data_IF_635405117183
#
_entry.id   IF_635405117183
#
_cell.length_a   1.000
_cell.length_b   1.000
_cell.length_c   1.000
_cell.angle_alpha   90.00
_cell.angle_beta   90.00
_cell.angle_gamma   90.00
#
_symmetry.space_group_name_H-M   'P 1'
#
loop_
_entity.id
_entity.type
_entity.pdbx_description
1 polymer ?
#
# COMPACT_ATOMS: atom_id res chain seq x y z
N UNK A 1 -58.00 73.17 13.91
CA UNK A 1 -56.55 72.57 13.99
C UNK A 1 -57.26 70.77 13.59
N UNK A 2 -56.77 70.45 12.82
CA UNK A 2 -56.81 68.92 12.29
C UNK A 2 -55.39 68.17 12.03
N UNK A 3 -54.71 67.45 12.84
CA UNK A 3 -53.58 66.82 12.75
C UNK A 3 -53.91 65.80 11.84
N UNK A 4 -52.77 65.20 10.88
CA UNK A 4 -52.21 64.43 9.79
C UNK A 4 -51.72 63.37 10.07
N UNK A 5 -52.28 62.35 10.49
CA UNK A 5 -51.56 61.32 10.75
C UNK A 5 -50.44 60.34 9.52
N UNK A 6 -49.09 60.21 9.53
CA UNK A 6 -48.83 59.59 8.89
C UNK A 6 -48.50 58.27 8.78
N UNK A 7 -48.73 57.13 8.08
CA UNK A 7 -48.73 56.42 8.82
C UNK A 7 -47.36 55.79 7.75
N UNK A 8 -46.38 55.20 8.74
CA UNK A 8 -44.82 54.48 8.04
C UNK A 8 -45.44 53.16 7.54
N UNK A 9 -45.09 53.23 6.58
CA UNK A 9 -44.84 51.72 6.03
C UNK A 9 -43.56 50.95 5.89
N UNK A 10 -43.67 49.67 6.62
CA UNK A 10 -42.57 48.97 6.67
C UNK A 10 -42.41 48.36 5.89
N UNK A 11 -41.05 48.39 5.03
CA UNK A 11 -40.86 47.61 3.72
C UNK A 11 -39.98 46.61 4.31
N UNK A 12 -40.07 45.41 4.60
CA UNK A 12 -39.72 44.41 4.85
C UNK A 12 -38.65 43.91 3.88
N UNK A 13 -37.20 43.56 4.23
CA UNK A 13 -36.66 43.39 3.45
C UNK A 13 -36.00 42.06 3.67
N UNK A 14 -36.64 41.00 2.50
CA UNK A 14 -35.88 39.54 2.96
C UNK A 14 -35.09 39.49 2.30
N UNK A 15 -34.04 39.49 3.45
CA UNK A 15 -32.81 38.74 2.70
C UNK A 15 -32.46 37.65 3.06
N UNK A 16 -32.55 36.72 1.42
CA UNK A 16 -32.16 35.56 0.56
C UNK A 16 -30.82 34.95 1.30
N UNK A 17 -30.89 34.28 2.42
CA UNK A 17 -29.40 33.48 1.94
C UNK A 17 -29.67 32.31 1.02
N UNK A 18 -28.96 32.92 -0.01
CA UNK A 18 -28.52 31.54 -1.02
C UNK A 18 -26.97 31.34 -0.24
N UNK A 19 -27.45 30.21 0.38
CA UNK A 19 -26.80 28.70 1.00
C UNK A 19 -25.68 28.45 0.04
N UNK A 20 -24.14 28.77 -0.20
CA UNK A 20 -23.64 28.12 -1.52
C UNK A 20 -23.13 26.69 -0.73
N UNK A 21 -23.39 25.63 -0.97
CA UNK A 21 -23.36 24.46 -1.26
C UNK A 21 -22.34 24.15 -1.42
N UNK A 22 -20.88 24.04 -0.79
CA UNK A 22 -19.48 23.90 -1.10
C UNK A 22 -19.31 22.48 -1.23
N UNK A 23 -19.65 22.09 -2.40
CA UNK A 23 -19.76 20.58 -2.15
C UNK A 23 -18.40 19.97 -2.08
N UNK A 24 -18.07 19.06 -1.05
CA UNK A 24 -17.05 18.72 -0.48
C UNK A 24 -16.04 18.20 -1.93
N UNK A 25 -14.96 18.16 -2.06
CA UNK A 25 -14.15 18.06 -3.38
C UNK A 25 -14.30 15.94 -3.49
N UNK A 26 -15.29 15.42 -4.33
CA UNK A 26 -15.56 13.80 -4.39
C UNK A 26 -13.84 13.46 -4.28
N UNK A 27 -13.98 12.69 -2.75
CA UNK A 27 -12.96 11.53 -2.49
C UNK A 27 -12.30 10.87 -3.56
N UNK A 28 -11.03 11.13 -3.86
CA UNK A 28 -10.55 10.56 -5.13
C UNK A 28 -10.44 9.12 -4.85
N UNK A 29 -10.90 8.09 -5.58
CA UNK A 29 -10.74 6.93 -5.97
C UNK A 29 -9.50 6.42 -5.90
N UNK A 30 -8.51 6.26 -4.61
CA UNK A 30 -7.43 5.54 -4.57
C UNK A 30 -6.89 4.31 -5.23
N UNK A 31 -8.17 3.67 -6.07
CA UNK A 31 -8.32 2.33 -6.86
C UNK A 31 -8.05 1.99 -7.67
N UNK A 32 -8.50 3.77 -8.41
CA UNK A 32 -8.80 4.05 -9.75
C UNK A 32 -7.39 3.42 -10.44
N UNK A 33 -6.70 3.58 -10.70
CA UNK A 33 -5.47 2.95 -11.03
C UNK A 33 -5.33 2.06 -11.37
N UNK A 34 -5.08 1.05 -10.14
CA UNK A 34 -5.18 -0.40 -9.85
C UNK A 34 -6.13 -1.21 -10.96
N UNK A 35 -7.80 -0.58 -10.94
CA UNK A 35 -8.66 -0.83 -11.55
C UNK A 35 -8.67 -1.01 -13.32
N UNK A 36 -8.22 0.38 -13.96
CA UNK A 36 -7.59 1.01 -14.89
C UNK A 36 -7.23 0.19 -15.71
N UNK A 37 -5.93 -0.40 -15.20
CA UNK A 37 -5.24 -1.29 -15.77
C UNK A 37 -5.76 -2.89 -15.96
N UNK A 38 -7.14 -3.36 -15.61
CA UNK A 38 -7.11 -4.40 -15.23
C UNK A 38 -8.49 -4.86 -15.88
N UNK A 39 -8.54 -5.86 -17.04
CA UNK A 39 -10.10 -6.80 -17.31
C UNK A 39 -10.29 -8.05 -16.37
N UNK A 40 -11.37 -7.33 -15.27
CA UNK A 40 -11.44 -8.49 -14.40
C UNK A 40 -12.61 -9.82 -14.85
N UNK A 41 -12.94 -9.28 -15.80
CA UNK A 41 -13.37 -10.73 -16.98
C UNK A 41 -12.45 -11.70 -17.25
N UNK A 42 -11.46 -11.66 -17.23
CA UNK A 42 -10.24 -12.11 -17.69
C UNK A 42 -8.95 -12.52 -16.92
N UNK A 43 -8.87 -12.03 -15.90
CA UNK A 43 -8.08 -12.37 -14.40
C UNK A 43 -8.87 -12.21 -12.97
N UNK A 44 -8.16 -13.46 -12.57
CA UNK A 44 -8.44 -14.01 -11.32
C UNK A 44 -8.29 -12.55 -9.81
N UNK A 45 -7.21 -12.05 -10.48
CA UNK A 45 -7.41 -10.55 -9.05
C UNK A 45 -8.57 -10.02 -8.79
N UNK A 46 -8.36 -9.87 -7.38
CA UNK A 46 -9.55 -8.90 -6.92
C UNK A 46 -9.76 -7.67 -7.36
N UNK A 47 -10.99 -7.05 -8.05
CA UNK A 47 -11.49 -5.63 -8.14
C UNK A 47 -11.56 -4.94 -6.83
N UNK A 48 -11.50 -5.76 -5.46
CA UNK A 48 -11.46 -5.21 -4.35
C UNK A 48 -11.59 -4.21 -4.24
N UNK A 49 -12.51 -3.25 -2.79
CA UNK A 49 -12.87 -2.15 -2.38
C UNK A 49 -11.77 -1.38 -1.41
N UNK A 50 -11.83 -0.37 -1.06
CA UNK A 50 -11.03 0.88 -0.35
C UNK A 50 -12.04 -0.08 1.17
N UNK A 51 -10.92 -0.68 2.39
CA UNK A 51 -11.74 -0.80 3.66
C UNK A 51 -11.42 -0.33 4.47
N UNK A 52 -12.00 0.55 4.80
CA UNK A 52 -12.14 1.86 5.84
C UNK A 52 -11.69 1.50 7.25
N UNK A 53 -12.08 -0.10 7.76
CA UNK A 53 -12.51 -0.91 8.80
C UNK A 53 -11.30 -1.15 8.68
N UNK A 54 -10.40 -0.08 10.24
CA UNK A 54 -9.54 -0.20 10.97
C UNK A 54 -9.26 -1.76 11.49
N UNK A 55 -7.88 -2.49 11.34
CA UNK A 55 -7.68 -3.85 11.76
C UNK A 55 -6.62 -3.02 12.96
N UNK A 56 -7.16 -4.66 13.86
CA UNK A 56 -6.48 -4.74 15.25
C UNK A 56 -4.79 -4.66 14.89
N UNK A 57 -4.84 -5.19 13.99
CA UNK A 57 -2.69 -5.46 13.58
C UNK A 57 -3.13 -5.23 11.75
N UNK A 58 -2.28 -4.47 11.42
CA UNK A 58 -2.00 -3.71 10.02
C UNK A 58 -1.02 -5.29 9.66
N UNK A 59 -1.26 -5.25 7.82
CA UNK A 59 -1.32 -6.56 7.31
C UNK A 59 0.63 -6.15 6.15
N UNK A 60 1.37 -6.85 6.39
CA UNK A 60 1.99 -6.61 5.05
C UNK A 60 2.09 -8.04 4.64
N UNK A 61 2.67 -8.16 3.34
CA UNK A 61 2.43 -9.27 2.17
C UNK A 61 3.87 -8.72 0.97
N UNK A 62 4.52 -9.98 0.99
CA UNK A 62 5.74 -9.97 0.16
C UNK A 62 5.42 -11.16 -0.97
N UNK A 63 4.93 -10.74 -2.24
CA UNK A 63 4.59 -11.63 -3.62
C UNK A 63 5.85 -11.57 -4.08
N UNK A 64 6.04 -13.08 -4.29
CA UNK A 64 7.33 -13.50 -5.86
C UNK A 64 6.44 -12.93 -6.99
N UNK A 65 6.75 -12.32 -7.86
CA UNK A 65 5.93 -12.11 -9.33
C UNK A 65 6.95 -11.94 -10.39
N UNK A 66 6.49 -13.11 -11.26
CA UNK A 66 7.66 -13.47 -12.49
C UNK A 66 6.89 -12.92 -13.86
N UNK A 67 6.70 -11.27 -13.65
CA UNK A 67 6.22 -10.71 -14.95
C UNK A 67 7.49 -11.07 -15.90
N UNK A 68 7.28 -9.35 -16.35
CA UNK A 68 8.43 -9.57 -17.66
C UNK A 68 10.06 -9.42 -17.20
N UNK A 69 9.80 -9.31 -15.97
CA UNK A 69 11.33 -9.84 -15.09
C UNK A 69 11.23 -10.32 -13.65
N UNK A 70 11.90 -11.21 -13.16
CA UNK A 70 11.13 -11.78 -11.89
C UNK A 70 11.89 -10.80 -10.36
N UNK A 71 10.27 -10.06 -9.48
CA UNK A 71 11.19 -8.98 -8.81
C UNK A 71 9.90 -9.86 -7.75
N UNK A 72 10.19 -8.88 -6.44
CA UNK A 72 8.88 -8.96 -5.43
C UNK A 72 8.78 -7.94 -5.44
N UNK A 73 7.11 -8.18 -4.95
CA UNK A 73 5.93 -6.86 -4.65
C UNK A 73 5.91 -6.72 -2.97
N UNK A 74 6.62 -6.38 -2.49
CA UNK A 74 6.19 -5.56 -0.96
C UNK A 74 4.94 -4.81 -0.72
N UNK A 75 4.28 -4.98 0.17
CA UNK A 75 2.90 -4.36 0.41
C UNK A 75 2.76 -3.98 1.76
N UNK A 76 1.79 -2.78 2.15
CA UNK A 76 1.85 -2.56 3.28
C UNK A 76 0.65 -2.05 3.05
N UNK A 77 -0.49 -2.43 4.77
CA UNK A 77 -2.12 -1.91 4.47
C UNK A 77 -1.76 -0.52 4.96
N UNK A 78 -1.85 0.86 4.52
CA UNK A 78 -2.30 2.04 4.89
C UNK A 78 -3.47 2.16 4.78
N UNK A 79 -4.14 3.10 5.43
CA UNK A 79 -5.37 3.97 4.77
C UNK A 79 -6.53 2.65 4.00
N UNK A 80 -6.43 1.60 4.76
CA UNK A 80 -7.41 0.97 4.13
C UNK A 80 -7.10 -0.05 2.97
N UNK A 81 -5.76 0.53 2.13
CA UNK A 81 -5.32 -0.07 0.60
C UNK A 81 -4.44 -0.82 1.23
N UNK A 82 -3.40 -1.44 0.08
CA UNK A 82 -2.07 -1.96 0.04
C UNK A 82 -0.72 -1.18 -0.74
N UNK A 83 -0.27 0.11 0.22
CA UNK A 83 0.43 0.52 -0.65
C UNK A 83 1.93 -0.28 -0.89
N UNK A 84 2.32 0.08 -2.27
CA UNK A 84 2.99 -1.38 -3.20
C UNK A 84 4.76 -1.19 -3.61
N UNK A 85 5.30 -1.77 -3.51
CA UNK A 85 6.58 -1.24 -4.41
C UNK A 85 7.14 -2.58 -4.73
N UNK A 86 7.24 -2.81 -6.03
CA UNK A 86 8.26 -3.71 -6.54
C UNK A 86 9.64 -3.28 -6.26
N UNK A 87 10.54 -5.37 -5.82
CA UNK A 87 11.64 -4.84 -5.37
C UNK A 87 12.63 -6.05 -6.56
N UNK A 88 13.20 -5.73 -7.25
CA UNK A 88 13.80 -6.52 -8.77
C UNK A 88 14.77 -7.72 -7.97
N UNK A 89 15.59 -7.22 -6.57
CA UNK A 89 16.54 -8.16 -5.81
C UNK A 89 16.11 -9.01 -5.03
N UNK A 90 14.69 -8.36 -4.42
CA UNK A 90 13.89 -9.12 -3.32
C UNK A 90 14.15 -8.57 -2.23
N UNK A 91 13.62 -9.24 -1.18
CA UNK A 91 13.84 -8.72 0.70
C UNK A 91 15.49 -9.33 0.48
N UNK A 92 16.01 -8.52 1.88
CA UNK A 92 16.92 -9.55 2.63
C UNK A 92 17.28 -9.20 3.92
N UNK A 93 17.78 -10.17 4.60
CA UNK A 93 18.32 -10.03 6.07
C UNK A 93 19.19 -9.32 6.34
N UNK A 94 20.14 -8.83 5.24
CA UNK A 94 21.89 -8.88 5.52
C UNK A 94 21.08 -6.70 5.81
N UNK A 95 21.59 -6.05 6.35
CA UNK A 95 21.21 -4.65 6.60
C UNK A 95 22.53 -4.06 6.20
N UNK A 96 23.64 -4.77 5.35
CA UNK A 96 24.27 -3.89 4.13
C UNK A 96 23.62 -4.02 3.08
N UNK A 97 22.62 -4.79 2.84
CA UNK A 97 21.61 -4.98 1.61
C UNK A 97 20.40 -3.64 1.07
N UNK A 98 20.73 -2.80 0.75
CA UNK A 98 20.13 -1.55 0.33
C UNK A 98 19.45 -1.49 -1.26
N UNK A 99 18.58 -2.30 -0.97
CA UNK A 99 17.67 -3.03 -2.17
C UNK A 99 16.69 -1.81 -3.23
N UNK A 100 16.88 -1.10 -4.64
CA UNK A 100 15.88 -0.28 -5.04
C UNK A 100 14.78 -0.93 -5.04
N UNK A 101 13.68 0.21 -4.33
CA UNK A 101 12.11 -0.43 -4.25
C UNK A 101 11.47 0.66 -5.13
N UNK A 102 10.52 0.08 -6.06
CA UNK A 102 10.10 1.17 -7.03
C UNK A 102 8.51 1.11 -6.42
N UNK A 103 8.53 2.27 -6.55
CA UNK A 103 6.39 2.02 -5.54
C UNK A 103 5.58 2.32 -7.30
N UNK A 104 4.27 1.57 -6.67
CA UNK A 104 3.35 1.48 -8.00
C UNK A 104 2.01 1.84 -7.33
N UNK A 105 1.03 1.32 -8.04
CA UNK A 105 -0.27 1.75 -7.66
C UNK A 105 -0.51 1.37 -6.43
N UNK A 106 -1.54 1.65 -5.38
CA UNK A 106 -2.15 0.93 -4.74
C UNK A 106 -3.04 0.12 -4.77
N UNK A 107 -3.36 -1.17 -4.07
CA UNK A 107 -3.73 -2.38 -4.14
C UNK A 107 -4.97 -2.57 -3.05
N UNK A 108 -5.72 -3.19 -3.98
CA UNK A 108 -7.14 -3.48 -2.53
C UNK A 108 -6.61 -4.25 -1.52
N UNK A 109 -7.14 -4.85 -0.32
CA UNK A 109 -6.48 -4.96 1.08
C UNK A 109 -6.89 -6.80 0.70
N UNK A 110 -7.25 -7.17 -0.25
CA UNK A 110 -8.05 -8.75 -0.79
C UNK A 110 -6.61 -9.34 -1.49
N UNK A 111 -5.92 -8.44 -2.26
CA UNK A 111 -4.72 -8.91 -2.96
C UNK A 111 -3.72 -9.68 -1.93
N UNK A 112 -3.30 -8.76 -0.82
CA UNK A 112 -2.46 -9.76 -0.10
C UNK A 112 -2.59 -11.32 -0.08
N UNK A 113 -4.18 -11.84 -0.23
CA UNK A 113 -4.68 -13.04 -0.21
C UNK A 113 -3.98 -13.76 -1.93
N UNK A 114 -3.87 -12.88 -2.87
CA UNK A 114 -3.90 -13.34 -4.52
C UNK A 114 -2.52 -14.09 -4.58
N UNK A 115 -2.89 -15.22 -5.05
CA UNK A 115 -1.81 -16.22 -5.47
C UNK A 115 -2.23 -17.00 -6.97
N UNK A 116 -1.42 -16.66 -7.92
CA UNK A 116 -2.19 -17.45 -9.20
C UNK A 116 -1.39 -16.77 -10.35
N UNK A 117 -1.67 -17.14 -11.58
CA UNK A 117 -1.55 -16.60 -12.76
C UNK A 117 -2.06 -15.48 -13.24
N UNK A 118 -1.72 -14.50 -13.50
CA UNK A 118 -2.29 -13.09 -14.51
C UNK A 118 -2.25 -14.14 -15.71
N UNK A 119 -2.92 -13.88 -16.29
CA UNK A 119 -3.02 -14.32 -18.02
C UNK A 119 -2.36 -13.41 -18.64
N UNK A 120 -1.84 -13.95 -20.12
CA UNK A 120 -1.02 -13.51 -20.71
C UNK A 120 -1.91 -12.56 -21.64
N UNK A 121 -1.25 -11.36 -21.97
CA UNK A 121 -2.30 -10.21 -22.41
C UNK A 121 -2.37 -9.02 -21.24
N UNK A 122 -2.66 -9.43 -19.74
CA UNK A 122 -3.30 -8.64 -19.12
C UNK A 122 -1.94 -7.92 -18.27
N UNK A 123 -2.31 -7.08 -17.96
CA UNK A 123 -0.87 -6.01 -17.16
C UNK A 123 -0.39 -6.91 -15.70
N UNK A 124 0.73 -6.86 -15.73
CA UNK A 124 1.57 -7.76 -14.86
C UNK A 124 1.18 -9.42 -14.91
N UNK A 125 1.25 -9.81 -16.26
CA UNK A 125 1.51 -11.58 -17.00
C UNK A 125 2.30 -12.37 -15.89
N UNK A 126 1.80 -12.97 -16.04
CA UNK A 126 2.55 -13.94 -15.01
C UNK A 126 2.41 -14.52 -13.86
N UNK A 127 3.05 -15.59 -12.89
CA UNK A 127 2.79 -16.32 -11.84
C UNK A 127 2.94 -14.65 -11.00
N UNK A 128 2.38 -15.07 -9.68
CA UNK A 128 2.33 -14.40 -8.52
C UNK A 128 2.23 -15.59 -7.26
N UNK A 129 2.98 -15.76 -6.73
CA UNK A 129 3.19 -16.64 -5.21
C UNK A 129 3.44 -15.14 -4.31
N UNK A 130 2.54 -15.78 -3.33
CA UNK A 130 2.84 -15.33 -1.62
C UNK A 130 3.81 -15.74 -0.54
N UNK A 131 5.31 -15.02 -1.46
CA UNK A 131 6.22 -15.35 -0.84
C UNK A 131 6.35 -15.31 1.34
N UNK A 132 5.78 -14.52 1.53
CA UNK A 132 5.88 -13.89 2.80
C UNK A 132 4.77 -13.12 3.32
N UNK A 133 3.86 -13.10 4.62
CA UNK A 133 2.99 -12.53 5.12
C UNK A 133 2.62 -12.52 6.19
N UNK A 134 2.54 -11.46 6.95
CA UNK A 134 1.85 -11.31 8.18
C UNK A 134 1.50 -9.93 8.70
N UNK A 135 1.91 -9.62 10.02
CA UNK A 135 1.74 -8.26 10.66
C UNK A 135 2.55 -7.88 10.81
N UNK A 136 2.16 -6.22 11.16
CA UNK A 136 3.85 -5.15 11.15
C UNK A 136 3.41 -3.98 12.40
N UNK A 137 4.11 -3.50 12.67
CA UNK A 137 3.77 -2.58 13.98
C UNK A 137 5.06 -1.09 13.23
N UNK A 138 4.01 -0.15 13.49
CA UNK A 138 4.94 1.30 13.85
C UNK A 138 6.23 1.19 14.79
N UNK A 139 7.31 1.59 14.27
CA UNK A 139 8.55 1.82 14.76
C UNK A 139 8.71 3.06 15.41
N UNK A 140 8.21 3.75 15.20
CA UNK A 140 7.92 5.18 16.12
C UNK A 140 6.88 5.50 16.90
N UNK A 141 5.90 4.37 16.67
CA UNK A 141 4.72 4.20 17.50
C UNK A 141 5.39 3.63 19.09
N UNK A 142 6.15 2.26 18.10
CA UNK A 142 6.89 1.51 19.36
C UNK A 142 7.77 2.47 20.27
N UNK A 143 8.35 3.43 20.04
CA UNK A 143 9.04 4.17 20.45
C UNK A 143 8.22 5.53 21.30
N UNK A 144 7.01 5.25 21.05
CA UNK A 144 6.27 6.50 22.00
C UNK A 144 5.95 7.65 21.15
N UNK A 145 6.04 7.64 19.44
CA UNK A 145 6.01 8.79 18.84
C UNK A 145 4.64 8.91 18.14
N UNK A 146 4.18 9.66 18.38
CA UNK A 146 2.51 10.08 17.80
C UNK A 146 2.81 10.82 16.37
N UNK A 147 3.05 9.52 15.28
CA UNK A 147 3.10 9.47 14.10
C UNK A 147 2.24 8.38 13.43
N UNK A 148 1.69 9.25 12.35
CA UNK A 148 1.00 7.96 11.66
C UNK A 148 1.55 7.14 10.39
N UNK A 149 1.13 6.27 10.21
CA UNK A 149 1.64 5.89 8.81
C UNK A 149 1.84 6.38 7.56
N UNK A 150 0.49 6.84 7.43
CA UNK A 150 0.59 7.69 6.26
C UNK A 150 0.95 8.88 6.12
N UNK A 151 1.62 9.47 7.46
CA UNK A 151 2.70 10.64 7.57
C UNK A 151 4.07 10.21 7.27
N UNK A 152 4.30 9.07 7.67
CA UNK A 152 5.68 8.45 7.27
C UNK A 152 5.94 7.72 6.18
N UNK A 153 4.50 7.51 4.94
CA UNK A 153 4.92 7.49 3.65
C UNK A 153 5.03 8.42 2.92
N UNK A 154 4.11 9.87 3.30
CA UNK A 154 4.22 11.04 3.07
C UNK A 154 5.66 11.99 2.92
N UNK A 155 5.88 11.34 4.38
CA UNK A 155 7.58 11.95 4.23
C UNK A 155 8.38 11.19 4.00
N UNK A 156 8.39 10.07 3.30
CA UNK A 156 8.96 9.18 2.49
C UNK A 156 9.84 8.66 3.18
N UNK A 157 9.39 7.95 4.93
CA UNK A 157 10.59 7.11 5.37
C UNK A 157 9.14 6.36 6.19
N UNK A 158 9.73 5.43 5.76
CA UNK A 158 8.87 4.19 6.59
C UNK A 158 10.01 3.62 7.63
N UNK A 159 9.35 2.83 9.16
CA UNK A 159 10.12 2.09 9.82
C UNK A 159 9.43 1.09 10.72
N UNK A 160 9.31 0.04 10.08
CA UNK A 160 8.54 -0.88 10.60
C UNK A 160 8.84 -2.31 11.07
N UNK A 161 8.33 -2.33 12.37
CA UNK A 161 8.77 -4.09 12.60
C UNK A 161 7.71 -5.50 12.07
N UNK A 162 8.40 -6.21 11.41
CA UNK A 162 7.55 -7.26 10.77
C UNK A 162 7.28 -8.38 11.60
N UNK A 163 6.59 -8.85 11.08
CA UNK A 163 6.38 -10.04 12.33
C UNK A 163 5.89 -11.01 11.06
N UNK A 164 6.66 -11.58 10.22
CA UNK A 164 5.93 -12.91 9.20
C UNK A 164 6.59 -13.94 9.47
N UNK A 165 6.17 -14.60 8.52
CA UNK A 165 6.54 -16.46 8.64
C UNK A 165 8.45 -16.22 8.36
N UNK A 166 8.65 -15.34 7.22
CA UNK A 166 10.05 -15.95 6.50
C UNK A 166 10.91 -14.24 7.44
N UNK A 167 10.19 -13.17 7.03
CA UNK A 167 10.82 -12.04 7.87
C UNK A 167 10.40 -11.36 9.10
N UNK A 168 11.63 -11.09 10.12
CA UNK A 168 10.91 -11.08 10.96
C UNK A 168 11.83 -9.71 11.68
N UNK A 169 11.77 -8.67 12.12
CA UNK A 169 12.22 -7.30 12.69
C UNK A 169 12.30 -5.78 12.06
N UNK A 170 13.21 -5.15 12.44
CA UNK A 170 12.58 -4.10 11.72
C UNK A 170 12.97 -3.44 10.38
N UNK A 171 12.77 -3.05 9.50
CA UNK A 171 12.69 -2.81 8.12
C UNK A 171 12.39 -1.10 7.89
N UNK A 172 13.40 -0.66 6.88
CA UNK A 172 12.89 0.72 6.52
C UNK A 172 13.05 0.83 4.57
N UNK A 173 11.73 1.46 4.44
CA UNK A 173 11.77 2.14 3.50
C UNK A 173 12.14 3.87 3.62
N UNK A 174 12.50 3.89 2.43
CA UNK A 174 13.46 5.50 2.67
C UNK A 174 13.34 6.03 1.03
N UNK A 175 12.79 7.43 0.93
CA UNK A 175 11.96 7.79 -0.45
C UNK A 175 13.58 8.26 -0.93
N UNK A 176 13.87 8.00 -1.97
CA UNK A 176 15.31 8.57 -2.53
C UNK A 176 15.17 9.82 -3.17
N UNK A 177 16.45 10.67 -2.92
CA UNK A 177 16.09 11.79 -3.72
C UNK A 177 17.28 12.21 -4.84
N UNK A 178 16.44 12.68 -6.20
CA UNK A 178 16.91 13.01 -7.25
C UNK A 178 17.20 11.67 -8.47
N UNK A 179 16.96 10.12 -8.03
CA UNK A 179 16.40 8.86 -8.63
C UNK A 179 14.95 9.31 -9.11
N UNK A 180 13.99 9.92 -9.09
CA UNK A 180 12.52 9.60 -9.20
C UNK A 180 11.76 9.84 -8.24
N UNK A 181 10.60 9.86 -8.51
CA UNK A 181 9.74 10.25 -7.72
C UNK A 181 9.00 9.35 -6.69
N UNK A 182 8.99 7.67 -7.84
CA UNK A 182 8.54 6.77 -6.94
C UNK A 182 9.59 5.42 -6.75
N UNK A 183 10.98 5.97 -6.46
CA UNK A 183 12.16 5.45 -5.99
C UNK A 183 12.44 5.33 -4.83
N UNK A 184 12.17 4.61 -3.98
CA UNK A 184 12.77 4.16 -2.37
C UNK A 184 13.73 3.38 -2.67
N UNK A 185 14.47 2.81 -1.29
CA UNK A 185 15.53 2.34 -0.85
C UNK A 185 14.75 0.94 0.40
N UNK A 186 14.48 -0.36 0.09
CA UNK A 186 14.13 -1.37 0.84
C UNK A 186 15.47 -1.96 1.61
N UNK A 187 15.63 -1.67 2.99
CA UNK A 187 16.36 -2.57 3.86
C UNK A 187 16.04 -3.40 5.02
N UNK A 188 16.77 -3.80 5.74
CA UNK A 188 17.01 -4.90 7.27
C UNK A 188 17.80 -3.68 7.89
N UNK A 189 16.88 -3.34 8.93
CA UNK A 189 17.39 -2.34 10.05
C UNK A 189 18.73 -3.06 10.90
N UNK A 190 19.60 -2.78 11.37
CA UNK A 190 20.58 -3.69 12.68
C UNK A 190 19.83 -4.24 13.36
N UNK A 191 19.31 -4.90 13.87
CA UNK A 191 18.82 -5.57 15.26
C UNK A 191 18.99 -7.30 15.32
N UNK A 192 18.23 -8.00 16.42
CA UNK A 192 18.47 -9.46 16.67
C UNK A 192 18.43 -10.20 15.54
N UNK A 193 17.39 -9.59 14.42
CA UNK A 193 16.69 -10.41 13.69
C UNK A 193 17.99 -10.55 12.07
N UNK A 194 19.06 -9.47 12.02
CA UNK A 194 19.65 -9.36 11.17
C UNK A 194 20.54 -10.52 11.12
N UNK A 195 20.71 -11.45 9.59
CA UNK A 195 21.55 -12.32 8.97
C UNK A 195 22.23 -12.09 7.85
N UNK A 196 22.99 -11.53 7.98
CA UNK A 196 23.92 -11.39 6.81
C UNK A 196 24.26 -13.04 5.87
N UNK A 197 24.03 -14.04 6.79
CA UNK A 197 24.61 -15.33 6.14
C UNK A 197 24.27 -16.15 5.38
N UNK A 198 22.98 -15.74 4.91
CA UNK A 198 21.79 -16.54 4.10
C UNK A 198 21.45 -15.35 2.94
N UNK A 199 21.45 -16.17 2.10
CA UNK A 199 20.30 -15.48 1.32
C UNK A 199 18.76 -15.86 1.24
N UNK A 200 18.28 -15.35 1.86
CA UNK A 200 16.57 -15.86 2.31
C UNK A 200 16.00 -15.90 1.68
N UNK A 201 16.13 -15.47 0.11
CA UNK A 201 14.91 -15.68 -1.23
C UNK A 201 15.48 -16.93 -1.38
N UNK A 202 16.46 -17.71 -1.70
CA UNK A 202 17.44 -18.54 -2.39
C UNK A 202 17.05 -19.59 -1.35
N UNK A 203 17.55 -19.84 -0.08
CA UNK A 203 17.42 -20.50 0.99
C UNK A 203 15.69 -20.74 1.33
N UNK A 204 14.62 -20.01 0.92
CA UNK A 204 12.98 -20.22 1.43
C UNK A 204 12.23 -19.83 -0.04
N UNK A 205 12.58 -20.44 -1.12
CA UNK A 205 11.65 -19.89 -2.49
C UNK A 205 10.03 -20.18 -2.66
N UNK A 206 9.51 -20.68 -1.74
CA UNK A 206 8.26 -22.03 -1.39
C UNK A 206 7.51 -19.93 -1.30
N UNK A 207 6.18 -20.61 -1.48
CA UNK A 207 5.08 -20.17 -0.72
C UNK A 207 4.63 -20.15 0.43
N UNK A 208 4.67 -19.44 1.26
CA UNK A 208 3.95 -19.40 3.28
C UNK A 208 2.60 -20.03 2.90
N UNK A 209 1.72 -19.88 1.62
CA UNK A 209 0.34 -20.31 1.53
C UNK A 209 -0.20 -21.75 1.04
N UNK A 210 0.55 -21.85 0.05
CA UNK A 210 0.66 -23.47 -1.13
C UNK A 210 1.55 -24.06 -0.48
N UNK A 211 3.00 -24.04 -0.16
CA UNK A 211 4.08 -24.26 -0.16
C UNK A 211 4.55 -24.57 -1.70
N UNK A 212 3.82 -24.24 -2.66
CA UNK A 212 4.47 -24.08 -4.01
C UNK A 212 5.88 -23.48 -4.07
N UNK A 213 6.28 -23.31 -5.80
CA UNK A 213 7.13 -22.22 -6.08
C UNK A 213 6.75 -21.67 -6.93
N UNK A 214 7.78 -20.40 -7.36
CA UNK A 214 6.85 -19.98 -8.83
C UNK A 214 7.15 -20.72 -9.83
N UNK A 215 8.29 -21.54 -10.29
CA UNK A 215 8.54 -22.47 -11.11
C UNK A 215 6.91 -23.61 -11.00
N UNK A 216 6.85 -23.75 -10.48
CA UNK A 216 5.53 -24.65 -10.40
C UNK A 216 4.43 -24.16 -10.52
N UNK A 217 3.79 -22.78 -10.32
CA UNK A 217 2.61 -22.20 -10.95
C UNK A 217 2.63 -21.68 -12.46
N UNK A 218 4.01 -21.93 -12.81
CA UNK A 218 4.09 -22.06 -14.22
C UNK A 218 3.50 -23.39 -15.30
N UNK A 219 3.82 -24.22 -14.39
CA UNK A 219 3.04 -25.78 -15.03
C UNK A 219 1.58 -25.83 -15.20
N UNK A 220 0.86 -24.91 -14.26
CA UNK A 220 -0.33 -25.13 -13.99
C UNK A 220 -1.52 -24.27 -14.98
#
# INVERSE_FOLDING_TARGET
MKQALMKAGSVAVIIGCIGAYIMAPAERDVLESYRSKRDFDKTNEPKGKIDKKKREEAIFVIQQHDASSMHYDFRLEIDGVLKSWAIPKGPSTNPHDKHLAIETEDHPIEYAEFEGVIPEGQYGAGPVLIWDTGTYEDLKEMQGKDISMADMYKNGKIEVFLRGTKLEGAYALIKTKGMGENKWLFFKMNDEYADSSKNIIKSRPESVKSGKTIDSLRID
#
